data_IF_115037485563
#
_entry.id   IF_115037485563
#
_cell.length_a   1.000
_cell.length_b   1.000
_cell.length_c   1.000
_cell.angle_alpha   90.00
_cell.angle_beta   90.00
_cell.angle_gamma   90.00
#
_symmetry.space_group_name_H-M   'P 1'
#
loop_
_entity.id
_entity.type
_entity.pdbx_description
1 polymer ?
#
# COMPACT_ATOMS: atom_id res chain seq x y z
N UNK A 1 -0.42 20.76 15.86
CA UNK A 1 0.14 18.55 16.33
C UNK A 1 -0.36 17.99 14.68
N UNK A 2 0.55 17.56 13.96
CA UNK A 2 0.16 16.96 12.66
C UNK A 2 1.14 16.39 12.26
N UNK A 3 1.81 15.15 12.58
CA UNK A 3 3.25 15.02 11.79
C UNK A 3 3.09 13.49 11.62
N UNK A 4 2.30 12.81 10.98
CA UNK A 4 2.55 11.38 11.18
C UNK A 4 1.37 10.29 10.24
N UNK A 5 1.91 10.78 8.54
CA UNK A 5 1.26 10.13 7.55
C UNK A 5 2.43 10.02 6.72
N UNK A 6 3.36 10.87 6.79
CA UNK A 6 4.65 10.19 5.47
C UNK A 6 4.96 8.46 5.66
N UNK A 7 5.40 7.90 7.01
CA UNK A 7 5.64 6.73 7.48
C UNK A 7 5.15 5.54 7.55
N UNK A 8 3.88 5.68 7.30
CA UNK A 8 3.12 4.85 7.66
C UNK A 8 2.84 3.50 6.29
N UNK A 9 3.04 4.14 5.16
CA UNK A 9 2.98 3.34 3.67
C UNK A 9 4.51 2.48 3.65
N UNK A 10 5.49 3.43 3.83
CA UNK A 10 6.87 2.57 3.43
C UNK A 10 6.99 0.96 4.72
N UNK A 11 6.57 1.74 5.98
CA UNK A 11 6.72 0.82 6.88
C UNK A 11 5.24 -0.41 6.78
N UNK A 12 4.35 -0.32 6.23
CA UNK A 12 3.22 -1.21 5.82
C UNK A 12 3.72 -1.84 4.54
N UNK A 13 4.28 -1.40 3.81
CA UNK A 13 4.72 -1.68 2.47
C UNK A 13 6.13 -2.80 2.59
N UNK A 14 6.71 -2.27 3.77
CA UNK A 14 7.85 -3.58 4.35
C UNK A 14 7.42 -4.66 5.00
N UNK A 15 6.03 -4.25 6.02
CA UNK A 15 5.28 -5.54 6.28
C UNK A 15 4.95 -6.35 5.61
N UNK A 16 4.31 -6.04 4.26
CA UNK A 16 4.10 -7.10 3.12
C UNK A 16 5.03 -7.75 3.20
N UNK A 17 6.37 -7.78 2.59
CA UNK A 17 7.31 -8.35 2.29
C UNK A 17 7.89 -9.32 3.33
N UNK A 18 7.66 -9.14 4.70
CA UNK A 18 8.04 -9.68 6.12
C UNK A 18 6.95 -10.78 6.08
N UNK A 19 5.49 -10.31 5.99
CA UNK A 19 4.11 -11.33 6.56
C UNK A 19 2.99 -10.70 6.08
N UNK A 20 2.45 -11.01 4.65
CA UNK A 20 2.05 -10.82 3.89
C UNK A 20 0.38 -10.80 4.42
N UNK A 21 -0.10 -11.82 5.23
CA UNK A 21 -1.20 -11.95 6.25
C UNK A 21 -1.43 -10.71 7.35
N UNK A 22 -0.19 -10.87 8.06
CA UNK A 22 -0.14 -9.78 9.21
C UNK A 22 -0.53 -8.10 8.73
N UNK A 23 0.35 -8.20 7.55
CA UNK A 23 0.24 -6.90 6.61
C UNK A 23 -1.37 -6.27 6.09
N UNK A 24 -1.80 -7.42 5.59
CA UNK A 24 -3.54 -6.89 4.93
C UNK A 24 -4.13 -7.09 6.02
N UNK A 25 -4.25 -7.45 7.38
CA UNK A 25 -5.19 -7.44 8.71
C UNK A 25 -4.49 -5.83 9.14
N UNK A 26 -3.80 -5.53 9.10
CA UNK A 26 -3.65 -4.02 9.50
C UNK A 26 -3.89 -3.04 8.61
N UNK A 27 -3.84 -3.28 7.09
CA UNK A 27 -3.99 -2.48 6.09
C UNK A 27 -5.57 -2.17 6.20
N UNK A 28 -6.30 -3.28 6.62
CA UNK A 28 -8.11 -3.41 6.34
C UNK A 28 -8.31 -2.97 7.47
N UNK A 29 -7.67 -3.10 8.59
CA UNK A 29 -7.88 -2.26 9.73
C UNK A 29 -7.90 -0.87 9.56
N UNK A 30 -6.70 -0.19 9.19
CA UNK A 30 -6.59 1.00 9.05
C UNK A 30 -7.50 2.08 8.14
N UNK A 31 -8.11 0.77 6.86
CA UNK A 31 -9.05 1.80 5.69
C UNK A 31 -9.95 1.63 6.48
N UNK A 32 -10.71 0.75 7.51
CA UNK A 32 -12.16 0.61 7.43
C UNK A 32 -12.24 1.63 8.93
N UNK A 33 -11.24 2.07 9.80
CA UNK A 33 -11.36 3.18 11.15
C UNK A 33 -11.37 4.75 10.44
N UNK A 34 -12.71 4.74 10.86
CA UNK A 34 -13.29 6.35 10.03
C UNK A 34 -13.05 7.27 10.91
N UNK A 35 -11.97 6.87 12.07
CA UNK A 35 -11.21 7.87 13.12
C UNK A 35 -10.42 8.34 12.32
N UNK A 36 -10.09 7.53 11.02
CA UNK A 36 -8.69 8.32 9.89
C UNK A 36 -9.32 9.09 9.12
N UNK A 37 -10.70 9.82 9.06
CA UNK A 37 -11.40 10.53 8.55
C UNK A 37 -10.60 11.91 8.26
N UNK A 38 -10.02 12.18 6.99
CA UNK A 38 -9.50 13.41 6.89
C UNK A 38 -8.79 13.53 5.34
N UNK A 39 -8.85 14.76 4.92
CA UNK A 39 -7.92 14.87 3.85
C UNK A 39 -6.80 15.47 3.50
N UNK A 40 -5.84 14.89 2.75
CA UNK A 40 -4.38 15.16 2.95
C UNK A 40 -4.00 16.06 1.77
N UNK A 41 -3.88 17.59 2.23
CA UNK A 41 -3.53 18.55 1.18
C UNK A 41 -2.03 17.93 1.26
N UNK A 42 -1.36 17.87 -0.15
CA UNK A 42 -0.04 18.10 -0.45
C UNK A 42 -0.02 19.31 -1.70
N UNK A 43 0.91 20.10 -1.46
CA UNK A 43 1.31 21.57 -1.92
C UNK A 43 1.27 21.04 -3.70
N UNK A 44 0.91 20.04 -3.99
CA UNK A 44 0.70 19.68 -5.47
C UNK A 44 -0.71 18.73 -5.85
N UNK A 45 -1.24 18.55 -5.13
CA UNK A 45 -2.40 17.73 -4.87
C UNK A 45 -4.11 18.23 -4.75
N UNK A 46 -4.65 17.89 -5.05
CA UNK A 46 -6.17 17.78 -4.81
C UNK A 46 -6.28 17.02 -3.42
N UNK A 47 -7.29 17.43 -2.75
CA UNK A 47 -7.43 17.04 -1.15
C UNK A 47 -7.81 15.88 -1.52
N UNK A 48 -7.73 14.81 -0.63
CA UNK A 48 -7.79 13.42 -0.96
C UNK A 48 -7.86 13.04 0.54
N UNK A 49 -8.83 11.95 0.18
CA UNK A 49 -9.31 10.84 1.57
C UNK A 49 -7.75 10.76 1.93
N UNK A 50 -7.56 10.51 3.31
CA UNK A 50 -6.29 9.81 4.13
C UNK A 50 -6.25 8.62 4.06
N UNK A 51 -7.43 7.95 4.23
CA UNK A 51 -7.20 6.19 3.95
C UNK A 51 -6.99 5.76 2.43
N UNK A 52 -7.11 7.01 1.23
CA UNK A 52 -6.70 6.65 0.18
C UNK A 52 -5.54 6.25 0.35
N UNK A 53 -4.73 7.35 0.71
CA UNK A 53 -2.86 7.45 0.55
C UNK A 53 -2.69 5.91 1.13
N UNK A 54 -3.21 5.35 2.18
CA UNK A 54 -2.82 4.13 2.37
C UNK A 54 -2.72 2.89 1.56
N UNK A 55 -3.06 3.33 0.88
CA UNK A 55 -2.74 2.07 -0.63
C UNK A 55 -1.97 2.54 -1.25
N UNK A 56 -1.47 3.53 -1.25
CA UNK A 56 0.36 3.57 -1.98
C UNK A 56 0.97 2.59 -1.49
N UNK A 57 0.66 1.71 0.01
CA UNK A 57 1.93 0.65 0.33
C UNK A 57 2.07 -0.77 -0.22
N UNK A 58 0.61 -0.57 -1.09
CA UNK A 58 0.56 -1.74 -2.52
C UNK A 58 1.19 -1.65 -3.78
N UNK A 59 1.42 -0.55 -4.12
CA UNK A 59 2.15 -0.33 -5.44
C UNK A 59 2.94 -1.09 -5.89
N UNK A 60 4.32 -1.14 -4.82
CA UNK A 60 5.44 -1.76 -5.24
C UNK A 60 5.48 -3.17 -5.49
N UNK A 61 4.11 -4.04 -4.60
CA UNK A 61 3.86 -5.55 -4.48
C UNK A 61 4.48 -6.24 -5.80
N UNK A 62 4.21 -5.87 -6.70
CA UNK A 62 3.68 -6.52 -8.16
C UNK A 62 4.47 -6.55 -8.87
N UNK A 63 5.67 -5.86 -8.59
CA UNK A 63 6.79 -5.50 -9.71
C UNK A 63 8.37 -5.96 -9.31
N UNK A 64 8.73 -6.97 -9.84
CA UNK A 64 9.67 -7.69 -9.71
C UNK A 64 11.41 -7.12 -9.55
N UNK A 65 11.23 -5.80 -10.20
CA UNK A 65 12.37 -4.71 -9.19
C UNK A 65 11.72 -4.33 -8.49
N UNK A 66 10.88 -3.76 -7.94
CA UNK A 66 10.64 -2.92 -7.07
C UNK A 66 10.48 -3.35 -5.62
N UNK A 67 11.65 -3.07 -5.01
CA UNK A 67 12.38 -3.99 -3.53
C UNK A 67 11.93 -2.61 -2.28
N UNK A 68 11.49 -2.23 -1.68
CA UNK A 68 11.09 -1.56 -0.61
C UNK A 68 12.61 -0.97 -0.34
N UNK A 69 12.49 0.37 -0.69
CA UNK A 69 13.74 0.96 -0.59
C UNK A 69 14.29 1.43 1.05
N UNK A 70 15.36 0.22 1.21
CA UNK A 70 16.07 -0.05 2.55
C UNK A 70 16.85 0.89 3.10
N UNK A 71 16.62 1.45 4.26
CA UNK A 71 17.71 2.06 4.77
C UNK A 71 19.18 1.48 4.11
N UNK A 72 20.16 2.57 3.53
CA UNK A 72 21.13 2.38 2.83
C UNK A 72 22.06 1.05 2.99
N UNK A 73 21.60 0.36 3.67
CA UNK A 73 22.79 -1.16 4.51
C UNK A 73 22.45 -2.35 4.35
N UNK A 74 21.78 -2.54 3.89
CA UNK A 74 21.33 -3.62 3.68
C UNK A 74 20.21 -4.10 1.83
N UNK A 75 21.31 -5.03 1.67
CA UNK A 75 21.11 -4.73 -0.18
C UNK A 75 20.46 -6.42 -0.53
N UNK A 76 19.50 -6.81 -0.21
CA UNK A 76 19.01 -8.28 -0.46
C UNK A 76 19.13 -8.87 -1.71
N UNK A 77 19.47 -8.38 -2.44
CA UNK A 77 19.87 -8.48 -4.06
C UNK A 77 20.73 -9.76 -4.41
N UNK A 78 21.84 -9.88 -3.04
CA UNK A 78 23.14 -10.93 -3.40
C UNK A 78 22.33 -12.02 -2.13
N UNK A 79 21.37 -11.86 -1.50
CA UNK A 79 21.18 -13.20 -0.65
C UNK A 79 20.25 -13.84 -1.48
N UNK A 80 18.99 -13.39 -1.66
CA UNK A 80 17.99 -14.57 -2.65
C UNK A 80 17.51 -14.49 -3.98
N UNK A 81 17.83 -15.37 -4.54
CA UNK A 81 17.52 -15.55 -6.21
C UNK A 81 15.93 -15.79 -6.28
N UNK A 82 14.96 -15.41 -5.29
CA UNK A 82 13.74 -15.27 -5.40
C UNK A 82 12.98 -13.87 -5.20
N UNK A 83 12.41 -14.20 -6.86
CA UNK A 83 11.43 -12.96 -6.62
C UNK A 83 10.36 -13.18 -5.61
N UNK A 84 9.73 -11.73 -5.05
CA UNK A 84 8.42 -11.49 -4.47
C UNK A 84 7.36 -12.10 -4.79
N UNK A 85 6.62 -13.06 -4.52
CA UNK A 85 5.19 -13.48 -4.78
C UNK A 85 3.97 -13.04 -3.53
N UNK A 86 3.10 -12.22 -4.62
CA UNK A 86 2.12 -12.40 -3.51
C UNK A 86 1.08 -13.13 -3.88
N UNK A 87 0.39 -13.69 -2.51
CA UNK A 87 -0.04 -14.55 -2.35
C UNK A 87 -1.79 -14.37 -2.70
N UNK A 88 -2.35 -15.02 -3.71
CA UNK A 88 -3.65 -14.89 -4.71
C UNK A 88 -5.05 -14.73 -3.38
N UNK A 89 -5.13 -14.96 -2.10
CA UNK A 89 -5.58 -14.62 -0.97
C UNK A 89 -5.50 -12.91 -0.74
N UNK A 90 -4.52 -13.22 -0.35
CA UNK A 90 -3.69 -11.47 0.01
C UNK A 90 -4.24 -10.24 -1.06
N UNK A 91 -3.91 -10.96 -2.61
CA UNK A 91 -4.17 -10.07 -3.79
C UNK A 91 -5.43 -9.99 -3.98
N UNK A 92 -6.31 -10.61 -3.58
CA UNK A 92 -7.74 -11.26 -3.81
C UNK A 92 -8.85 -9.99 -2.39
N UNK A 93 -8.32 -9.88 -1.18
CA UNK A 93 -8.60 -9.41 -0.12
C UNK A 93 -8.12 -7.70 0.01
N UNK A 94 -6.91 -7.22 -0.81
CA UNK A 94 -6.41 -5.85 -1.11
C UNK A 94 -7.77 -5.21 -2.62
N UNK A 95 -7.90 -6.20 -3.00
CA UNK A 95 -8.97 -5.58 -4.12
C UNK A 95 -10.60 -5.69 -3.97
N UNK A 96 -10.81 -6.45 -2.89
CA UNK A 96 -12.20 -5.96 -2.28
C UNK A 96 -12.07 -5.13 -0.96
N UNK A 97 -11.12 -4.98 -0.62
CA UNK A 97 -10.65 -3.41 0.18
C UNK A 97 -10.96 -2.59 -0.47
N UNK A 98 -10.93 -2.32 -1.72
CA UNK A 98 -10.17 -1.29 -2.66
C UNK A 98 -11.86 -1.08 -3.46
N UNK A 99 -12.57 -1.81 -3.33
CA UNK A 99 -13.94 -2.56 -4.03
C UNK A 99 -15.20 -1.43 -2.67
N UNK A 100 -14.48 -2.33 -1.72
CA UNK A 100 -15.70 -2.01 -0.08
C UNK A 100 -15.52 -0.27 -0.07
N UNK A 101 -13.99 0.14 0.21
CA UNK A 101 -13.84 1.43 0.21
C UNK A 101 -14.36 2.38 -0.75
N UNK A 102 -14.87 2.10 -1.63
CA UNK A 102 -15.29 2.53 -3.42
C UNK A 102 -13.98 3.23 -3.82
N UNK A 103 -13.21 3.21 -3.86
CA UNK A 103 -11.59 3.65 -4.05
C UNK A 103 -11.26 3.38 -5.27
N UNK A 104 -11.92 2.11 -6.53
CA UNK A 104 -11.88 1.59 -7.58
C UNK A 104 -13.14 2.32 -8.30
N UNK A 105 -14.28 3.26 -8.10
CA UNK A 105 -14.85 3.83 -8.91
C UNK A 105 -14.23 4.94 -10.06
N UNK A 106 -13.35 5.45 -9.85
CA UNK A 106 -12.32 6.35 -10.87
C UNK A 106 -11.62 5.05 -11.43
N UNK A 107 -11.44 3.97 -11.71
CA UNK A 107 -10.24 3.45 -12.36
C UNK A 107 -10.68 2.46 -13.10
N UNK A 108 -10.05 1.74 -13.95
CA UNK A 108 -10.48 0.90 -15.47
C UNK A 108 -10.70 -0.17 -14.46
N UNK A 109 -11.26 -0.83 -15.00
CA UNK A 109 -12.32 -2.54 -14.63
C UNK A 109 -10.90 -3.65 -14.63
N UNK A 110 -9.57 -3.23 -15.36
CA UNK A 110 -8.49 -4.22 -15.65
C UNK A 110 -7.00 -3.74 -14.63
N UNK A 111 -7.24 -2.74 -13.30
CA UNK A 111 -6.42 -1.83 -12.61
C UNK A 111 -5.78 -2.68 -12.07
N UNK A 112 -4.28 -2.07 -11.78
CA UNK A 112 -3.60 -2.73 -11.63
C UNK A 112 -3.13 -2.44 -10.20
N UNK A 113 -2.18 -2.86 -8.88
CA UNK A 113 -1.92 -1.74 -7.70
C UNK A 113 -0.96 -0.45 -8.43
N UNK A 114 -0.69 -0.73 -9.22
CA UNK A 114 -0.12 0.64 -10.05
C UNK A 114 -0.43 2.02 -10.06
N UNK A 115 -1.53 1.49 -10.39
CA UNK A 115 -3.25 2.75 -10.29
C UNK A 115 -3.77 2.95 -9.16
N UNK A 116 -3.11 1.95 -8.05
CA UNK A 116 -3.97 2.74 -6.71
C UNK A 116 -2.56 3.69 -6.03
N UNK A 117 -1.41 3.97 -6.65
CA UNK A 117 -0.67 5.12 -6.56
C UNK A 117 -1.28 6.04 -6.87
N UNK A 118 -0.83 7.05 -5.79
CA UNK A 118 -1.07 8.76 -6.22
C UNK A 118 0.04 9.30 -6.72
#
# INVERSE_FOLDING_TARGET
MGFRSLRVNPTLEHAFYADQYAAVELLESLVRDESIDGTFSRPAREDMPSRRYLLDCVYGLQMDEYWPGMPRYYDWHEEFDDTFELDDTVEQRIRDLVEEAGFDATLSNDWTFRDLSI
#
